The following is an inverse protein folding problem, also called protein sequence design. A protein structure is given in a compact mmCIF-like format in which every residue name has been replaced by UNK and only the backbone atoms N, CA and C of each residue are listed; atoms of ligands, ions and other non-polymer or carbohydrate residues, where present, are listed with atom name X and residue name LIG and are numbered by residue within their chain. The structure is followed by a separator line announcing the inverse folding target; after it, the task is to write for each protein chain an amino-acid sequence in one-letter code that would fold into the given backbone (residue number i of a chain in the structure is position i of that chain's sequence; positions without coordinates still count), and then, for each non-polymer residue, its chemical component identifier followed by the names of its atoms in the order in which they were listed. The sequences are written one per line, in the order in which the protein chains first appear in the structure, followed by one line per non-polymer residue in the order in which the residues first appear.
data_IF_497064750206
#
_entry.id   IF_497064750206
#
_cell.length_a   1.000
_cell.length_b   1.000
_cell.length_c   1.000
_cell.angle_alpha   90.00
_cell.angle_beta   90.00
_cell.angle_gamma   90.00
#
_symmetry.space_group_name_H-M   'P 1'
#
loop_
_entity.id
_entity.type
_entity.pdbx_description
1 polymer ?
#
# COMPACT_ATOMS: atom_id res chain seq x y z
N UNK A 1 11.82 4.51 -12.84
CA UNK A 1 11.65 4.96 -14.31
C UNK A 1 10.89 4.10 -15.29
N UNK A 2 10.91 2.46 -15.20
CA UNK A 2 10.32 1.75 -15.76
C UNK A 2 8.73 1.79 -15.73
N UNK A 3 7.87 2.24 -15.16
CA UNK A 3 6.40 2.42 -15.18
C UNK A 3 6.17 3.50 -15.77
N UNK A 4 6.90 4.34 -15.83
CA UNK A 4 6.64 6.35 -16.53
C UNK A 4 6.94 5.47 -18.25
N UNK A 5 7.86 4.65 -18.42
CA UNK A 5 8.18 4.54 -20.17
C UNK A 5 7.55 3.38 -20.66
N UNK A 6 6.34 3.04 -19.82
CA UNK A 6 4.96 2.17 -20.52
C UNK A 6 4.18 3.44 -21.18
N UNK A 7 3.84 4.91 -20.96
CA UNK A 7 3.05 5.70 -21.05
C UNK A 7 3.55 6.16 -22.55
N UNK A 8 2.58 6.22 -23.20
CA UNK A 8 2.30 6.51 -24.62
C UNK A 8 2.78 8.26 -24.53
N UNK A 9 4.07 8.40 -25.51
CA UNK A 9 4.36 9.80 -25.57
C UNK A 9 3.09 10.59 -26.31
N UNK A 10 2.83 10.11 -27.40
CA UNK A 10 1.52 11.34 -27.98
C UNK A 10 0.75 11.60 -26.85
N UNK A 11 0.02 10.83 -25.71
CA UNK A 11 -0.82 11.49 -25.37
C UNK A 11 0.06 12.81 -24.14
N UNK A 12 1.13 12.83 -24.25
CA UNK A 12 1.74 14.04 -23.63
C UNK A 12 1.84 15.18 -24.17
N UNK A 13 2.20 15.06 -26.02
CA UNK A 13 2.21 15.78 -26.38
C UNK A 13 1.05 16.11 -27.34
N UNK A 14 0.06 15.87 -27.45
CA UNK A 14 -0.99 15.79 -27.78
C UNK A 14 -1.87 16.84 -26.48
N UNK A 15 -1.73 16.48 -25.34
CA UNK A 15 -2.15 17.31 -24.29
C UNK A 15 -1.28 18.73 -24.21
N UNK A 16 -0.05 18.69 -24.66
CA UNK A 16 0.75 19.70 -24.46
C UNK A 16 0.06 20.91 -25.69
N UNK A 17 -0.75 20.22 -26.87
CA UNK A 17 -1.26 20.90 -27.84
C UNK A 17 -2.53 21.92 -27.66
N UNK A 18 -2.93 20.90 -26.64
CA UNK A 18 -4.53 21.47 -26.14
C UNK A 18 -4.11 22.15 -24.56
N UNK A 19 -2.88 22.76 -25.04
CA UNK A 19 -2.39 23.78 -23.78
C UNK A 19 -2.32 23.52 -22.11
N UNK A 20 -2.58 21.60 -21.84
CA UNK A 20 -2.22 21.40 -20.48
C UNK A 20 -1.27 21.70 -20.14
N UNK A 21 -1.12 22.23 -18.36
CA UNK A 21 0.65 22.45 -18.02
C UNK A 21 0.33 21.45 -17.32
N UNK A 22 1.68 20.95 -16.66
CA UNK A 22 2.20 19.66 -16.53
C UNK A 22 1.28 19.41 -15.18
N UNK A 23 0.98 20.06 -14.45
CA UNK A 23 0.18 19.67 -13.30
C UNK A 23 -1.33 18.66 -13.91
N UNK A 24 -2.00 19.22 -15.06
CA UNK A 24 -2.88 18.70 -15.88
C UNK A 24 -2.74 17.04 -16.45
N UNK A 25 -1.46 17.56 -16.86
CA UNK A 25 -0.67 16.01 -17.48
C UNK A 25 0.03 15.11 -16.52
N UNK A 26 -0.39 15.64 -15.25
CA UNK A 26 0.25 14.47 -14.14
C UNK A 26 -1.22 13.96 -13.58
N UNK A 27 -2.00 14.50 -13.34
CA UNK A 27 -3.47 14.11 -12.54
C UNK A 27 -4.09 13.60 -13.72
N UNK A 28 -4.16 14.00 -15.22
CA UNK A 28 -5.55 13.60 -16.11
C UNK A 28 -4.56 12.43 -17.11
N UNK A 29 -3.06 12.13 -17.05
CA UNK A 29 -2.37 11.12 -17.77
C UNK A 29 -1.66 10.77 -17.08
N UNK A 30 -0.33 10.86 -16.24
CA UNK A 30 0.83 9.63 -15.84
C UNK A 30 -0.14 9.16 -14.51
N UNK A 31 -0.84 9.97 -13.72
CA UNK A 31 -1.73 9.21 -12.62
C UNK A 31 -2.68 8.35 -12.99
N UNK A 32 -3.38 7.95 -13.70
CA UNK A 32 -4.35 7.07 -14.34
C UNK A 32 -3.89 5.95 -15.09
N UNK A 33 -2.56 6.21 -15.95
CA UNK A 33 -1.63 5.34 -16.42
C UNK A 33 -1.37 4.37 -15.57
N UNK A 34 -0.68 5.29 -14.42
CA UNK A 34 0.17 4.56 -13.49
C UNK A 34 -0.59 3.76 -12.53
N UNK A 35 -1.81 4.00 -12.21
CA UNK A 35 -3.07 3.01 -11.08
C UNK A 35 -3.01 1.77 -11.05
N UNK A 36 -2.72 1.33 -12.60
CA UNK A 36 -2.83 -0.31 -12.46
C UNK A 36 -1.73 -0.75 -11.41
N UNK A 37 -0.22 -0.59 -11.72
CA UNK A 37 1.19 -0.73 -11.34
C UNK A 37 1.48 0.00 -9.77
N UNK A 38 0.63 0.99 -9.66
CA UNK A 38 0.59 1.51 -8.42
C UNK A 38 -0.22 0.31 -7.30
N UNK A 39 -1.77 -0.04 -7.59
CA UNK A 39 -2.50 -0.76 -7.21
C UNK A 39 -1.55 -2.64 -6.88
N UNK A 40 -1.02 -2.75 -7.69
CA UNK A 40 -0.38 -4.21 -7.62
C UNK A 40 0.95 -3.68 -6.88
N UNK A 41 1.64 -3.06 -7.01
CA UNK A 41 2.54 -2.52 -5.72
C UNK A 41 2.39 -2.16 -4.53
N UNK A 42 1.05 -1.77 -4.47
CA UNK A 42 0.94 -1.51 -2.69
C UNK A 42 0.14 -2.88 -2.46
N UNK A 43 -0.61 -3.86 -2.96
CA UNK A 43 -0.75 -5.13 -2.65
C UNK A 43 0.74 -5.69 -2.06
N UNK A 44 1.73 -5.85 -2.87
CA UNK A 44 3.07 -6.17 -2.38
C UNK A 44 3.54 -5.54 -1.55
N UNK A 45 4.05 -4.28 -1.17
CA UNK A 45 4.69 -3.77 0.12
C UNK A 45 3.63 -3.42 0.87
N UNK A 46 2.16 -3.35 0.83
CA UNK A 46 1.32 -3.98 1.94
C UNK A 46 1.53 -5.13 2.79
N UNK A 47 1.87 -6.22 2.21
CA UNK A 47 2.52 -7.59 2.89
C UNK A 47 3.62 -7.20 3.59
N UNK A 48 4.46 -6.49 2.79
CA UNK A 48 5.78 -5.96 3.57
C UNK A 48 5.88 -5.07 4.75
N UNK A 49 5.01 -3.95 4.59
CA UNK A 49 4.79 -3.27 5.80
C UNK A 49 4.01 -4.02 7.41
N UNK A 50 3.44 -4.66 7.09
CA UNK A 50 2.80 -5.22 8.41
C UNK A 50 4.24 -6.48 8.61
N UNK A 51 5.22 -6.83 7.64
CA UNK A 51 6.65 -7.39 8.68
C UNK A 51 7.85 -6.23 8.29
N UNK A 52 7.34 -5.22 8.03
CA UNK A 52 8.29 -4.13 7.73
C UNK A 52 8.54 -3.21 9.39
N UNK A 53 9.62 -3.84 9.69
CA UNK A 53 9.99 -3.40 11.43
C UNK A 53 9.85 -4.45 12.34
N UNK A 54 9.10 -5.27 12.41
CA UNK A 54 9.20 -6.37 13.35
C UNK A 54 10.57 -6.71 13.87
N UNK A 55 11.31 -7.48 12.69
CA UNK A 55 12.89 -7.64 13.16
C UNK A 55 13.64 -6.39 13.60
N UNK A 56 13.53 -5.50 13.23
CA UNK A 56 13.89 -4.55 13.72
C UNK A 56 13.69 -3.72 15.33
N UNK A 57 12.36 -3.56 15.70
CA UNK A 57 12.13 -3.38 16.52
C UNK A 57 11.86 -4.14 18.14
N UNK A 58 12.24 -5.27 17.43
CA UNK A 58 12.31 -6.80 17.97
C UNK A 58 13.08 -6.78 19.15
N UNK A 59 14.20 -6.80 17.98
CA UNK A 59 15.72 -6.74 18.34
C UNK A 59 15.99 -5.51 19.05
N UNK A 60 15.56 -4.14 19.19
CA UNK A 60 16.28 -2.88 19.81
C UNK A 60 14.90 -3.18 20.80
N UNK A 61 13.99 -4.03 21.14
CA UNK A 61 13.08 -3.65 21.94
C UNK A 61 13.75 -3.43 23.65
N UNK A 62 13.76 -2.28 24.33
CA UNK A 62 13.61 -2.37 25.80
C UNK A 62 12.73 -1.56 26.56
N UNK A 63 12.85 -1.77 28.01
CA UNK A 63 11.95 -1.19 29.05
C UNK A 63 12.06 0.44 28.63
N UNK A 64 12.99 0.65 27.88
CA UNK A 64 12.98 2.22 28.06
C UNK A 64 12.48 3.06 26.39
N UNK A 65 12.51 2.01 25.64
CA UNK A 65 11.89 2.16 24.39
C UNK A 65 10.24 1.80 23.89
N UNK A 66 9.57 1.13 24.78
CA UNK A 66 8.45 0.44 25.09
C UNK A 66 7.60 0.91 24.30
N UNK A 67 6.75 2.28 25.10
CA UNK A 67 6.12 3.14 24.70
C UNK A 67 6.11 3.73 23.47
N UNK A 68 7.07 4.14 23.11
CA UNK A 68 7.04 5.21 21.28
C UNK A 68 7.40 3.83 20.59
N UNK A 69 7.97 2.79 20.96
CA UNK A 69 8.51 1.86 19.42
C UNK A 69 7.89 0.56 19.63
N UNK A 70 6.69 0.27 20.20
CA UNK A 70 5.78 -1.25 19.91
C UNK A 70 4.99 -0.63 18.61
N UNK A 71 4.99 -1.26 18.23
CA UNK A 71 4.17 -1.41 16.76
C UNK A 71 3.58 -2.93 16.56
N UNK A 72 2.39 -2.68 15.68
CA UNK A 72 1.14 -3.83 15.94
C UNK A 72 2.16 -4.90 16.01
N UNK A 73 2.23 -5.45 15.24
CA UNK A 73 3.10 -6.55 15.18
C UNK A 73 3.96 -7.27 16.13
N UNK A 74 4.51 -6.69 17.08
CA UNK A 74 5.53 -6.74 17.88
C UNK A 74 4.33 -7.08 19.56
N UNK A 75 3.33 -6.38 19.58
CA UNK A 75 2.00 -6.48 20.16
C UNK A 75 1.97 -7.46 19.94
N UNK A 76 1.36 -7.74 19.00
CA UNK A 76 0.58 -9.70 18.50
C UNK A 76 1.42 -10.38 18.67
N UNK A 77 2.27 -10.54 18.93
CA UNK A 77 4.19 -11.37 18.90
C UNK A 77 3.45 -11.36 20.01
N UNK A 78 3.97 -10.64 21.23
CA UNK A 78 3.54 -10.52 22.76
C UNK A 78 2.92 -11.01 23.31
N UNK A 79 1.32 -10.73 22.78
CA UNK A 79 0.25 -11.29 23.17
C UNK A 79 0.06 -12.87 22.99
N UNK A 80 0.39 -13.13 21.59
CA UNK A 80 -0.07 -14.53 21.06
C UNK A 80 0.87 -15.41 21.74
N UNK A 81 2.35 -15.41 21.23
CA UNK A 81 3.61 -15.87 21.98
C UNK A 81 3.85 -15.84 23.09
N UNK A 82 3.83 -14.85 23.71
CA UNK A 82 4.66 -14.71 25.32
C UNK A 82 3.44 -14.75 26.28
N UNK A 83 2.30 -14.16 25.90
CA UNK A 83 1.19 -14.58 26.68
C UNK A 83 0.24 -15.76 26.72
N UNK A 84 0.64 -16.16 25.62
CA UNK A 84 -0.06 -17.30 25.14
C UNK A 84 -1.38 -17.09 25.10
N UNK A 85 -1.94 -15.80 24.84
CA UNK A 85 -3.54 -15.27 24.58
C UNK A 85 -3.42 -15.78 23.00
N UNK A 86 -3.36 -16.66 22.16
CA UNK A 86 -3.67 -17.28 20.74
C UNK A 86 -5.22 -16.57 20.15
N UNK A 87 -5.98 -16.72 21.14
CA UNK A 87 -7.41 -16.15 20.26
C UNK A 87 -7.55 -14.77 19.99
N UNK A 88 -6.62 -14.04 21.15
CA UNK A 88 -6.78 -12.24 20.77
C UNK A 88 -5.73 -12.25 19.56
N UNK A 89 -4.77 -12.33 19.52
CA UNK A 89 -3.77 -12.22 18.33
C UNK A 89 -4.10 -12.32 17.03
N UNK A 90 -4.95 -14.00 16.76
CA UNK A 90 -5.57 -14.44 16.14
C UNK A 90 -6.40 -12.85 15.22
N UNK A 91 -7.45 -12.59 16.33
CA UNK A 91 -8.83 -12.04 15.94
C UNK A 91 -7.73 -10.23 15.42
N UNK A 92 -6.97 -10.37 15.73
CA UNK A 92 -6.20 -8.62 15.37
C UNK A 92 -5.57 -8.87 14.32
N UNK A 93 -5.34 -10.10 14.22
CA UNK A 93 -4.63 -10.28 12.62
C UNK A 93 -5.45 -10.47 11.87
N UNK A 94 -6.84 -11.12 11.43
CA UNK A 94 -7.90 -10.89 10.85
C UNK A 94 -8.14 -9.54 10.61
N UNK A 95 -8.58 -8.80 11.66
CA UNK A 95 -9.06 -7.35 11.54
C UNK A 95 -8.01 -6.76 10.69
N UNK A 96 -6.57 -6.74 10.45
CA UNK A 96 -5.72 -6.11 9.76
C UNK A 96 -6.17 -6.25 8.12
N UNK A 97 -6.28 -8.07 8.27
CA UNK A 97 -6.37 -8.67 7.10
C UNK A 97 -7.71 -8.05 6.38
N UNK A 98 -8.94 -7.68 7.15
CA UNK A 98 -9.73 -7.44 6.67
C UNK A 98 -9.73 -5.59 6.14
N UNK A 99 -9.10 -4.98 6.81
CA UNK A 99 -8.77 -3.61 6.37
C UNK A 99 -8.00 -3.48 5.14
N UNK A 100 -7.12 -4.48 4.74
CA UNK A 100 -6.32 -4.92 3.76
C UNK A 100 -7.05 -5.16 2.58
N UNK A 101 -7.60 -6.03 3.03
CA UNK A 101 -8.96 -6.49 1.50
C UNK A 101 -9.90 -5.28 1.66
N UNK A 102 -10.57 -4.40 2.01
CA UNK A 102 -11.24 -3.21 1.89
C UNK A 102 -10.46 -2.42 1.02
N UNK A 103 -9.23 -2.18 1.36
CA UNK A 103 -8.25 -0.92 0.67
C UNK A 103 -8.30 -1.66 -0.72
N UNK A 104 -7.51 -2.86 -0.88
CA UNK A 104 -7.51 -3.47 -2.30
C UNK A 104 -8.48 -3.26 -3.32
N UNK A 105 -9.96 -3.25 -2.66
CA UNK A 105 -11.24 -3.66 -3.24
C UNK A 105 -11.65 -1.94 -3.30
N UNK A 106 -11.35 -0.88 -2.35
CA UNK A 106 -10.75 0.29 -3.10
C UNK A 106 -10.30 0.99 -3.75
N UNK A 107 -9.45 0.29 -4.32
CA UNK A 107 -8.13 0.78 -5.12
C UNK A 107 -8.03 0.22 -6.13
N UNK A 108 -8.67 -0.95 -6.12
CA UNK A 108 -9.10 -1.72 -7.68
C UNK A 108 -10.30 -0.79 -8.30
N UNK A 109 -11.15 -0.91 -7.74
CA UNK A 109 -12.50 -0.25 -7.71
C UNK A 109 -11.95 1.55 -8.95
N UNK A 110 -10.98 2.21 -8.24
CA UNK A 110 -10.50 3.26 -8.48
C UNK A 110 -9.90 3.30 -9.52
N UNK A 111 -9.06 2.14 -9.72
CA UNK A 111 -8.34 1.88 -10.94
C UNK A 111 -9.48 1.30 -12.33
N UNK A 112 -9.91 1.01 -11.98
CA UNK A 112 -11.10 0.10 -12.64
C UNK A 112 -12.36 1.51 -13.92
N UNK A 113 -12.53 2.64 -12.23
CA UNK A 113 -13.43 3.29 -12.87
C UNK A 113 -12.45 4.54 -13.45
N UNK A 114 -11.11 4.68 -13.27
CA UNK A 114 -10.20 6.05 -14.56
C UNK A 114 -9.31 5.33 -15.29
N UNK A 115 -9.13 4.26 -15.54
CA UNK A 115 -8.73 3.55 -16.28
C UNK A 115 -9.17 2.36 -17.47
N UNK A 116 -10.43 2.15 -17.08
CA UNK A 116 -11.01 1.35 -17.95
C UNK A 116 -10.80 -0.02 -17.95
N UNK A 117 -9.84 -0.13 -16.89
CA UNK A 117 -9.10 -1.63 -16.94
C UNK A 117 -9.02 -2.03 -15.39
N UNK A 118 -9.74 -2.63 -15.15
CA UNK A 118 -9.93 -3.47 -13.75
C UNK A 118 -8.46 -4.54 -13.42
N UNK A 119 -8.13 -4.77 -12.57
CA UNK A 119 -6.86 -6.05 -12.24
C UNK A 119 -7.76 -7.31 -12.04
N UNK A 120 -9.10 -7.21 -12.00
CA UNK A 120 -9.97 -7.82 -12.21
C UNK A 120 -11.27 -8.03 -12.64
#
# INVERSE_FOLDING_TARGET
MAALSGVNQDLYEAATVDGANRFKQIVHITLPSLLPIISILLILNFGSMMTGGFDQVFNLYNTMVYESGDVIDTYVYRIGLTQGKYSMATAIGLFLNVINFVLLIVVNSASKKMSGQGIY
#
